data_IF_154942503341
#
_entry.id   IF_154942503341
#
_cell.length_a   1.000
_cell.length_b   1.000
_cell.length_c   1.000
_cell.angle_alpha   90.00
_cell.angle_beta   90.00
_cell.angle_gamma   90.00
#
_symmetry.space_group_name_H-M   'P 1'
#
loop_
_entity.id
_entity.type
_entity.pdbx_description
1 polymer ?
#
# COMPACT_ATOMS: atom_id res chain seq x y z
N UNK A 1 -10.33 -10.17 -29.77
CA UNK A 1 -10.05 -8.72 -30.05
C UNK A 1 -11.07 -8.25 -30.36
N UNK A 2 -12.09 -9.10 -31.46
CA UNK A 2 -13.16 -8.25 -31.62
C UNK A 2 -13.97 -7.48 -31.21
N UNK A 3 -14.34 -8.40 -30.18
CA UNK A 3 -15.16 -7.47 -29.36
C UNK A 3 -14.66 -5.94 -28.51
N UNK A 4 -13.56 -6.31 -28.19
CA UNK A 4 -12.43 -5.10 -27.68
C UNK A 4 -12.35 -3.77 -28.10
N UNK A 5 -12.35 -4.39 -29.55
CA UNK A 5 -12.82 -3.09 -29.99
C UNK A 5 -13.72 -2.05 -30.50
N UNK A 6 -15.05 -2.78 -30.57
CA UNK A 6 -16.41 -2.09 -30.57
C UNK A 6 -16.91 -1.35 -29.65
N UNK A 7 -16.28 -1.17 -28.01
CA UNK A 7 -16.99 -0.70 -27.06
C UNK A 7 -15.89 0.50 -26.61
N UNK A 8 -14.13 0.76 -27.87
CA UNK A 8 -13.39 1.95 -27.29
C UNK A 8 -13.61 2.82 -27.45
N UNK A 9 -14.71 2.96 -28.97
CA UNK A 9 -14.50 4.85 -29.63
C UNK A 9 -15.74 4.86 -28.99
N UNK A 10 -16.32 6.00 -28.05
CA UNK A 10 -17.03 7.00 -27.47
C UNK A 10 -17.14 7.48 -26.60
N UNK A 11 -16.81 8.80 -26.57
CA UNK A 11 -16.65 10.02 -25.96
C UNK A 11 -15.94 10.23 -25.15
N UNK A 12 -15.21 11.31 -24.72
CA UNK A 12 -13.73 11.50 -23.65
C UNK A 12 -14.52 11.50 -22.56
N UNK A 13 -13.19 11.64 -21.30
CA UNK A 13 -13.03 12.57 -20.04
C UNK A 13 -14.05 12.37 -18.72
N UNK A 14 -14.89 11.12 -19.19
CA UNK A 14 -15.78 10.60 -17.75
C UNK A 14 -15.01 9.16 -17.52
N UNK A 15 -15.22 9.20 -16.21
CA UNK A 15 -14.69 7.72 -16.22
C UNK A 15 -16.30 6.70 -16.18
N UNK A 16 -15.53 6.15 -17.04
CA UNK A 16 -16.49 4.92 -17.37
C UNK A 16 -16.80 3.97 -15.86
N UNK A 17 -18.68 3.84 -15.71
CA UNK A 17 -18.89 2.95 -15.21
C UNK A 17 -18.67 1.23 -14.90
N UNK A 18 -18.83 0.95 -13.52
CA UNK A 18 -18.14 -0.88 -13.61
C UNK A 18 -19.17 -1.51 -14.62
N UNK A 19 -20.11 -1.39 -14.49
CA UNK A 19 -21.04 -1.99 -15.34
C UNK A 19 -21.10 -1.84 -16.68
N UNK A 20 -20.15 -1.18 -17.16
CA UNK A 20 -19.20 -0.98 -18.78
C UNK A 20 -18.69 -1.95 -19.09
N UNK A 21 -19.06 -2.24 -20.19
CA UNK A 21 -17.79 -3.58 -20.95
C UNK A 21 -16.52 -3.58 -20.06
N UNK A 22 -16.06 -4.51 -19.74
CA UNK A 22 -14.44 -4.79 -19.38
C UNK A 22 -14.24 -3.85 -18.71
N UNK A 23 -15.17 -2.86 -17.75
CA UNK A 23 -14.29 -1.97 -16.63
C UNK A 23 -14.24 -2.67 -15.19
N UNK A 24 -14.87 -4.22 -15.35
CA UNK A 24 -14.43 -4.60 -14.05
C UNK A 24 -13.01 -4.89 -13.85
N UNK A 25 -12.01 -4.82 -14.54
CA UNK A 25 -10.62 -5.10 -14.66
C UNK A 25 -10.05 -4.55 -13.69
N UNK A 26 -10.35 -3.13 -13.33
CA UNK A 26 -10.51 -1.86 -13.37
C UNK A 26 -10.11 -2.75 -11.17
N UNK A 27 -10.68 -3.86 -11.11
CA UNK A 27 -11.25 -4.83 -10.00
C UNK A 27 -10.24 -5.62 -9.50
N UNK A 28 -9.91 -6.31 -10.89
CA UNK A 28 -8.70 -7.42 -10.90
C UNK A 28 -7.46 -7.02 -10.31
N UNK A 29 -7.63 -5.71 -10.86
CA UNK A 29 -5.91 -4.55 -11.17
C UNK A 29 -5.96 -4.45 -9.77
N UNK A 30 -6.95 -4.17 -9.35
CA UNK A 30 -7.02 -3.38 -7.42
C UNK A 30 -5.89 -4.69 -6.73
N UNK A 31 -6.76 -5.70 -6.82
CA UNK A 31 -6.03 -6.86 -6.01
C UNK A 31 -4.86 -7.27 -6.51
N UNK A 32 -4.36 -7.06 -7.79
CA UNK A 32 -2.59 -7.35 -8.05
C UNK A 32 -1.81 -6.00 -7.25
N UNK A 33 -2.79 -5.02 -7.30
CA UNK A 33 -1.13 -4.01 -6.87
C UNK A 33 -1.44 -4.23 -5.43
N UNK A 34 -2.30 -5.07 -4.81
CA UNK A 34 -2.49 -4.91 -3.33
C UNK A 34 -0.94 -6.11 -3.11
N UNK A 35 -0.27 -7.01 -3.75
CA UNK A 35 0.97 -7.15 -3.56
C UNK A 35 2.09 -6.17 -3.53
N UNK A 36 1.81 -5.35 -4.52
CA UNK A 36 2.99 -4.49 -4.67
C UNK A 36 2.83 -3.36 -3.49
N UNK A 37 1.83 -2.96 -2.65
CA UNK A 37 1.49 -2.54 -1.43
C UNK A 37 2.35 -2.49 -0.82
N UNK A 38 2.54 -4.38 -0.38
CA UNK A 38 3.38 -4.99 0.60
C UNK A 38 4.68 -5.16 0.36
N UNK A 39 5.46 -4.87 -0.70
CA UNK A 39 6.30 -4.80 -0.94
C UNK A 39 6.98 -3.24 -0.68
N UNK A 40 6.24 -2.41 -0.95
CA UNK A 40 6.09 -0.97 -0.21
C UNK A 40 6.64 -0.97 1.35
N UNK A 41 5.56 -1.54 1.63
CA UNK A 41 5.25 -1.32 3.06
C UNK A 41 6.62 -2.06 3.64
N UNK A 42 6.81 -3.60 3.19
CA UNK A 42 7.99 -4.29 3.83
C UNK A 42 9.08 -2.84 3.45
N UNK A 43 9.59 -2.25 2.39
CA UNK A 43 10.47 -1.41 2.32
C UNK A 43 11.01 -0.22 3.04
N UNK A 44 10.02 0.42 3.48
CA UNK A 44 9.31 1.47 4.54
C UNK A 44 10.40 0.79 5.73
N UNK A 45 9.65 -0.58 6.42
CA UNK A 45 9.67 -0.65 7.45
C UNK A 45 11.39 -1.41 7.71
N UNK A 46 12.40 -1.67 6.65
CA UNK A 46 13.44 -1.81 6.32
C UNK A 46 14.24 -0.70 6.13
N UNK A 47 13.63 0.32 6.01
CA UNK A 47 14.33 1.70 5.44
C UNK A 47 14.36 1.97 7.23
N UNK A 48 13.09 1.89 7.77
CA UNK A 48 12.59 2.63 9.35
C UNK A 48 13.80 1.87 10.64
N UNK A 49 13.71 0.11 9.73
CA UNK A 49 14.57 -0.23 10.81
C UNK A 49 16.00 0.02 10.96
N UNK A 50 16.80 0.56 9.54
CA UNK A 50 18.26 0.62 9.01
C UNK A 50 18.36 2.17 9.98
N UNK A 51 17.64 3.20 10.36
CA UNK A 51 17.42 4.19 11.33
C UNK A 51 17.66 3.48 12.51
N UNK A 52 17.16 2.89 13.03
CA UNK A 52 17.25 2.36 14.29
C UNK A 52 18.48 1.80 14.89
N UNK A 53 18.97 0.78 13.62
CA UNK A 53 20.04 0.25 13.94
C UNK A 53 21.41 1.14 14.06
N UNK A 54 21.10 2.14 13.14
CA UNK A 54 22.14 3.29 12.78
C UNK A 54 22.97 4.37 13.96
N UNK A 55 21.41 4.56 15.04
CA UNK A 55 21.28 5.04 16.02
C UNK A 55 22.26 3.70 17.18
N UNK A 56 21.77 2.85 17.42
CA UNK A 56 21.94 1.83 18.05
C UNK A 56 23.51 1.80 18.18
N UNK A 57 24.09 1.54 16.51
CA UNK A 57 25.64 1.50 16.07
C UNK A 57 26.49 2.65 16.67
N UNK A 58 25.78 3.77 16.62
CA UNK A 58 26.64 5.29 17.19
C UNK A 58 26.60 5.30 18.55
N UNK A 59 25.84 5.22 19.54
CA UNK A 59 25.08 4.58 20.90
C UNK A 59 26.23 3.61 21.27
N UNK A 60 26.69 2.79 21.08
CA UNK A 60 27.83 1.63 21.31
C UNK A 60 28.87 1.95 20.53
N UNK A 61 29.11 2.78 19.75
CA UNK A 61 30.31 3.12 19.63
C UNK A 61 31.09 4.30 20.45
N UNK A 62 30.24 5.15 20.85
CA UNK A 62 30.22 6.70 21.70
C UNK A 62 30.55 6.07 23.14
N UNK A 63 30.00 4.90 23.71
CA UNK A 63 29.83 4.61 24.95
C UNK A 63 31.23 3.76 25.09
N UNK A 64 31.53 2.86 24.45
CA UNK A 64 32.58 1.94 24.48
C UNK A 64 33.97 3.14 24.69
N UNK A 65 33.78 3.84 23.48
CA UNK A 65 35.22 4.90 23.47
C UNK A 65 35.12 5.60 24.63
N UNK A 66 34.36 6.23 25.27
CA UNK A 66 34.17 6.97 26.66
C UNK A 66 34.41 6.10 27.72
N UNK A 67 34.08 4.74 27.96
CA UNK A 67 34.46 3.94 28.88
C UNK A 67 36.05 3.58 28.59
N UNK A 68 36.70 3.66 27.64
CA UNK A 68 37.93 3.33 27.35
C UNK A 68 38.76 4.82 27.70
N UNK A 69 38.43 6.11 27.65
CA UNK A 69 39.16 7.11 27.84
C UNK A 69 38.61 7.29 29.38
N UNK A 70 37.41 7.16 29.64
CA UNK A 70 37.53 7.23 31.86
C UNK A 70 38.60 6.23 32.08
N UNK A 71 38.89 4.94 31.68
CA UNK A 71 39.45 4.35 32.73
C UNK A 71 41.03 5.50 32.81
N UNK A 72 41.76 6.07 31.78
CA UNK A 72 43.09 7.04 31.79
C UNK A 72 42.58 8.20 32.18
N UNK A 73 41.31 8.28 32.40
CA UNK A 73 41.57 10.08 33.33
C UNK A 73 42.21 9.83 34.64
N UNK A 74 42.96 11.05 34.92
CA UNK A 74 42.82 10.59 37.19
C UNK A 74 41.56 11.36 37.45
N UNK A 75 40.22 10.99 37.36
CA UNK A 75 39.01 11.86 37.88
C UNK A 75 38.60 10.39 38.88
N UNK A 76 37.94 10.91 40.20
CA UNK A 76 37.99 10.07 40.76
C UNK A 76 36.88 9.81 42.12
N UNK A 77 36.76 9.09 42.83
CA UNK A 77 35.34 8.96 43.56
C UNK A 77 34.02 9.57 43.14
N UNK A 78 33.12 9.93 44.11
CA UNK A 78 31.61 10.15 43.60
C UNK A 78 31.22 10.79 42.04
N UNK A 79 32.09 11.67 41.63
CA UNK A 79 32.52 12.16 40.20
C UNK A 79 32.89 11.65 39.02
N UNK A 80 33.86 10.75 39.09
CA UNK A 80 33.75 9.62 38.33
C UNK A 80 32.79 8.37 38.06
N UNK A 81 31.44 7.89 39.31
CA UNK A 81 30.63 7.30 39.22
C UNK A 81 29.36 7.77 38.90
N UNK A 82 29.42 9.13 38.22
CA UNK A 82 28.03 9.80 37.62
C UNK A 82 29.25 9.60 35.72
N UNK A 83 30.16 10.18 36.00
CA UNK A 83 30.43 10.38 34.30
C UNK A 83 30.48 8.91 33.94
N UNK A 84 30.67 7.88 34.55
CA UNK A 84 30.53 6.15 34.03
C UNK A 84 29.18 6.32 33.62
N UNK A 85 28.35 6.64 34.51
CA UNK A 85 26.73 6.31 34.84
C UNK A 85 26.30 6.70 33.21
N UNK A 86 26.24 8.04 33.18
CA UNK A 86 26.62 9.13 31.54
C UNK A 86 26.90 8.05 30.56
N UNK A 87 27.84 7.61 30.36
CA UNK A 87 28.31 6.81 29.13
C UNK A 87 27.42 5.54 29.34
N UNK A 88 27.23 4.82 30.54
CA UNK A 88 26.46 3.76 30.09
C UNK A 88 24.71 4.22 29.90
N UNK A 89 24.75 5.17 29.98
CA UNK A 89 23.35 5.52 29.63
C UNK A 89 23.02 5.05 28.13
N UNK A 90 24.16 5.55 27.64
CA UNK A 90 24.18 5.13 25.70
C UNK A 90 24.33 3.60 25.58
N UNK A 91 24.91 2.45 26.47
CA UNK A 91 24.16 1.28 25.95
C UNK A 91 22.96 1.08 26.22
N UNK A 92 22.51 1.31 27.45
CA UNK A 92 21.01 1.08 28.19
C UNK A 92 20.21 1.56 26.87
N UNK A 93 20.07 2.81 26.47
CA UNK A 93 19.95 3.63 25.12
C UNK A 93 19.69 2.74 23.98
N UNK A 94 21.12 2.44 23.11
CA UNK A 94 21.52 1.16 22.17
C UNK A 94 20.31 0.22 22.54
N UNK A 95 20.06 -0.74 23.77
CA UNK A 95 19.86 -1.47 23.83
C UNK A 95 17.71 -1.58 23.67
N UNK A 96 17.25 -0.21 24.27
CA UNK A 96 16.17 -0.15 23.98
C UNK A 96 15.99 0.30 22.10
N UNK A 97 16.79 0.83 21.49
CA UNK A 97 16.55 1.02 20.09
C UNK A 97 16.83 -0.31 19.50
N UNK A 98 17.83 -1.13 20.06
CA UNK A 98 17.74 -3.10 19.41
C UNK A 98 16.62 -3.31 19.35
N UNK A 99 15.63 -3.53 20.56
CA UNK A 99 14.45 -4.35 20.84
C UNK A 99 13.89 -3.74 19.60
N UNK A 100 13.89 -2.10 18.97
CA UNK A 100 12.90 -2.10 18.29
C UNK A 100 13.72 -2.99 16.77
N UNK A 101 14.86 -2.27 16.54
CA UNK A 101 15.29 -3.31 15.12
C UNK A 101 14.67 -4.76 15.61
N UNK A 102 15.04 -5.61 16.21
CA UNK A 102 14.45 -6.90 16.61
C UNK A 102 13.17 -7.08 16.36
N UNK A 103 12.16 -5.97 16.86
CA UNK A 103 10.68 -6.28 16.27
C UNK A 103 10.51 -6.42 14.81
N UNK A 104 11.16 -5.18 14.07
CA UNK A 104 11.06 -5.12 12.81
C UNK A 104 11.44 -6.85 11.91
N UNK A 105 12.40 -7.49 12.26
CA UNK A 105 13.04 -8.23 11.78
C UNK A 105 12.59 -9.57 12.47
N UNK A 106 12.06 -9.89 13.41
CA UNK A 106 11.31 -11.25 13.95
C UNK A 106 10.14 -11.00 13.87
N UNK A 107 8.92 -10.13 13.92
CA UNK A 107 7.92 -9.69 14.33
C UNK A 107 7.16 -9.48 12.51
N UNK A 108 7.58 -7.95 12.33
CA UNK A 108 6.83 -7.00 11.48
C UNK A 108 6.88 -8.10 9.92
N UNK A 109 8.43 -8.40 9.57
CA UNK A 109 9.05 -8.61 8.42
C UNK A 109 8.78 -9.79 7.70
N UNK A 110 8.65 -10.94 8.82
CA UNK A 110 7.85 -12.41 9.02
C UNK A 110 6.51 -12.44 8.59
N UNK A 111 5.77 -11.78 9.18
CA UNK A 111 4.41 -11.33 8.98
C UNK A 111 3.98 -10.71 7.62
N UNK A 112 4.65 -10.06 6.95
CA UNK A 112 4.70 -9.21 5.51
C UNK A 112 4.69 -10.45 5.06
N UNK A 113 5.78 -10.98 4.89
CA UNK A 113 6.68 -11.83 3.68
C UNK A 113 5.53 -13.33 3.84
N UNK A 114 5.21 -14.04 5.29
CA UNK A 114 4.42 -14.84 5.20
C UNK A 114 2.69 -14.32 4.71
N UNK A 115 2.04 -13.56 4.88
CA UNK A 115 0.96 -13.25 4.65
C UNK A 115 1.08 -12.71 2.92
N UNK A 116 1.80 -12.52 2.16
CA UNK A 116 2.05 -12.16 0.74
C UNK A 116 2.26 -13.36 0.02
N UNK A 117 2.83 -14.43 1.16
CA UNK A 117 3.06 -15.92 -0.01
C UNK A 117 2.00 -16.72 0.47
N UNK A 118 0.96 -16.70 1.59
CA UNK A 118 -0.50 -17.28 1.36
C UNK A 118 -1.47 -16.84 0.59
N UNK A 119 -1.63 -15.08 -0.01
CA UNK A 119 -2.61 -14.51 -0.19
C UNK A 119 -2.22 -14.31 -1.60
N UNK A 120 -0.93 -14.05 -2.28
CA UNK A 120 -0.25 -14.08 -4.02
C UNK A 120 0.24 -15.08 -4.48
N UNK A 121 -0.43 -16.55 -4.56
CA UNK A 121 -0.03 -17.09 -4.95
C UNK A 121 0.25 -16.78 -6.74
N UNK A 122 1.34 -17.39 -7.46
CA UNK A 122 1.33 -17.30 -8.38
C UNK A 122 1.28 -18.35 -9.02
N UNK A 123 0.30 -18.69 -10.83
CA UNK A 123 0.43 -19.74 -11.66
C UNK A 123 1.55 -19.58 -12.37
N UNK A 124 2.15 -19.05 -13.10
CA UNK A 124 2.91 -18.70 -14.00
C UNK A 124 3.94 -17.31 -14.23
N UNK A 125 2.99 -16.46 -14.43
CA UNK A 125 3.07 -14.54 -14.68
C UNK A 125 2.08 -13.94 -13.58
N UNK A 126 0.46 -14.50 -14.09
CA UNK A 126 -0.30 -13.93 -12.98
C UNK A 126 -0.77 -14.46 -11.28
N UNK A 127 -1.21 -13.98 -11.19
CA UNK A 127 -1.82 -14.29 -9.11
C UNK A 127 -2.81 -15.27 -9.90
N UNK A 128 -3.14 -16.92 -9.08
CA UNK A 128 -4.35 -17.38 -9.51
C UNK A 128 -5.73 -16.84 -9.24
N UNK A 129 -5.20 -16.21 -7.74
CA UNK A 129 -6.86 -15.59 -8.02
C UNK A 129 -7.39 -14.44 -8.63
N UNK A 130 -6.42 -13.37 -9.38
CA UNK A 130 -6.35 -12.71 -10.55
C UNK A 130 -7.26 -13.58 -11.54
N UNK A 131 -6.74 -14.48 -11.69
CA UNK A 131 -7.44 -15.35 -12.92
C UNK A 131 -8.64 -15.45 -12.60
N UNK A 132 -8.99 -16.35 -11.35
CA UNK A 132 -10.42 -16.73 -10.90
C UNK A 132 -11.09 -15.73 -10.85
N UNK A 133 -10.67 -14.38 -10.15
CA UNK A 133 -11.61 -12.81 -10.68
C UNK A 133 -12.02 -12.84 -11.69
N UNK A 134 -11.22 -12.74 -12.97
CA UNK A 134 -11.19 -12.28 -14.19
C UNK A 134 -12.19 -13.57 -15.29
N UNK A 135 -12.19 -14.81 -14.55
CA UNK A 135 -12.64 -15.26 -15.45
C UNK A 135 -14.57 -15.29 -14.64
N UNK A 136 -14.50 -15.39 -13.72
CA UNK A 136 -16.11 -14.77 -12.70
C UNK A 136 -16.33 -13.85 -13.19
N UNK A 137 -15.86 -12.71 -13.76
CA UNK A 137 -16.73 -11.38 -14.48
C UNK A 137 -16.71 -11.43 -16.03
N UNK A 138 -16.38 -12.46 -16.58
CA UNK A 138 -15.93 -12.55 -17.69
C UNK A 138 -17.48 -13.19 -18.36
N UNK A 139 -17.55 -14.38 -17.35
CA UNK A 139 -18.52 -15.58 -17.33
C UNK A 139 -19.92 -14.74 -17.11
N UNK A 140 -20.20 -13.77 -16.25
CA UNK A 140 -21.30 -13.11 -15.91
C UNK A 140 -21.21 -11.98 -16.97
N UNK A 141 -20.14 -11.40 -17.59
CA UNK A 141 -20.60 -10.25 -18.39
C UNK A 141 -20.72 -10.45 -19.86
N UNK A 142 -20.38 -11.87 -20.35
CA UNK A 142 -20.61 -12.55 -22.04
C UNK A 142 -21.70 -11.98 -22.01
N UNK A 143 -22.97 -12.61 -21.79
CA UNK A 143 -24.19 -12.67 -21.93
C UNK A 143 -24.64 -11.25 -22.17
N UNK A 144 -24.29 -10.42 -21.41
CA UNK A 144 -24.86 -9.07 -21.50
C UNK A 144 -23.91 -8.26 -22.30
N UNK A 145 -22.64 -8.86 -23.05
CA UNK A 145 -21.97 -8.28 -24.06
C UNK A 145 -22.90 -8.19 -25.59
N UNK A 146 -22.83 -9.71 -25.70
CA UNK A 146 -24.11 -10.23 -26.96
C UNK A 146 -25.34 -9.65 -26.92
N UNK A 147 -25.39 -9.07 -25.78
CA UNK A 147 -27.20 -8.00 -25.75
C UNK A 147 -26.91 -6.90 -26.77
N UNK A 148 -25.70 -6.11 -25.93
CA UNK A 148 -25.34 -5.20 -26.12
C UNK A 148 -24.78 -4.96 -27.78
N UNK A 149 -23.98 -5.92 -28.44
CA UNK A 149 -23.74 -6.10 -29.55
C UNK A 149 -24.53 -5.96 -30.59
N UNK A 150 -26.06 -6.95 -30.75
CA UNK A 150 -27.60 -6.98 -30.80
C UNK A 150 -27.94 -6.02 -30.71
N UNK A 151 -28.16 -5.01 -29.83
CA UNK A 151 -28.37 -3.54 -30.05
C UNK A 151 -28.02 -2.56 -30.64
N UNK A 152 -26.12 -2.60 -30.83
CA UNK A 152 -25.62 -1.95 -31.61
C UNK A 152 -25.92 -2.39 -33.30
N UNK A 153 -25.81 -3.35 -33.90
CA UNK A 153 -26.41 -4.07 -34.90
C UNK A 153 -27.51 -3.38 -35.03
N UNK A 154 -28.75 -3.83 -34.03
CA UNK A 154 -29.99 -3.11 -34.74
C UNK A 154 -29.93 -1.64 -34.91
N UNK A 155 -29.13 -0.76 -34.02
CA UNK A 155 -28.78 0.43 -34.34
C UNK A 155 -28.45 0.83 -35.30
N UNK A 156 -27.36 0.32 -36.26
CA UNK A 156 -27.09 0.23 -37.43
C UNK A 156 -27.47 0.22 -38.18
N UNK A 157 -28.62 -1.14 -38.20
CA UNK A 157 -29.18 -1.25 -39.52
C UNK A 157 -30.42 -0.21 -39.49
N UNK A 158 -31.29 0.04 -38.04
CA UNK A 158 -31.85 1.32 -38.37
C UNK A 158 -31.40 2.53 -38.51
N UNK A 159 -30.19 3.09 -38.54
CA UNK A 159 -29.93 4.37 -38.92
C UNK A 159 -29.24 4.40 -41.16
N UNK A 160 -29.06 2.68 -41.34
CA UNK A 160 -28.77 2.40 -42.77
C UNK A 160 -29.71 2.68 -43.88
N UNK A 161 -31.24 2.52 -43.23
CA UNK A 161 -32.53 2.18 -43.66
C UNK A 161 -33.20 3.60 -43.53
N UNK A 162 -32.85 4.39 -42.46
CA UNK A 162 -33.17 5.84 -42.40
C UNK A 162 -32.81 6.74 -43.28
N UNK A 163 -31.36 6.53 -43.66
CA UNK A 163 -30.78 7.10 -44.57
C UNK A 163 -30.70 6.89 -45.92
N UNK A 164 -31.43 5.65 -46.46
CA UNK A 164 -32.01 4.90 -47.83
C UNK A 164 -33.21 5.77 -48.21
N UNK A 165 -33.92 6.15 -46.95
CA UNK A 165 -35.28 6.34 -47.14
C UNK A 165 -35.65 7.88 -47.34
N UNK A 166 -34.88 8.65 -47.08
CA UNK A 166 -34.30 10.09 -47.41
C UNK A 166 -33.53 9.84 -48.56
N UNK A 167 -33.12 8.93 -49.64
CA UNK A 167 -32.59 9.14 -50.91
C UNK A 167 -33.79 8.56 -51.33
N UNK A 168 -34.85 7.74 -51.32
CA UNK A 168 -35.87 7.33 -51.78
C UNK A 168 -36.73 8.12 -51.43
N UNK A 169 -36.79 8.89 -50.62
CA UNK A 169 -37.86 10.41 -50.86
C UNK A 169 -37.56 11.39 -52.00
N UNK A 170 -36.39 11.91 -51.52
CA UNK A 170 -35.22 12.66 -52.67
C UNK A 170 -35.84 12.43 -53.99
N UNK A 171 -35.77 10.67 -54.30
CA UNK A 171 -35.82 10.41 -55.45
C UNK A 171 -37.40 10.37 -56.06
N UNK A 172 -38.30 10.17 -55.28
CA UNK A 172 -40.14 10.40 -55.44
C UNK A 172 -40.14 12.01 -55.31
N UNK A 173 -39.49 12.76 -54.74
CA UNK A 173 -39.97 14.25 -55.17
C UNK A 173 -39.26 15.01 -56.02
N UNK A 174 -37.95 14.39 -56.84
CA UNK A 174 -37.37 14.90 -57.98
C UNK A 174 -37.62 14.05 -59.22
N UNK A 175 -38.79 13.32 -59.00
CA UNK A 175 -39.02 12.46 -59.97
C UNK A 175 -39.64 13.63 -60.91
N UNK A 176 -39.01 13.71 -62.61
CA UNK A 176 -39.79 14.27 -63.65
C UNK A 176 -41.04 13.67 -63.94
N UNK A 177 -42.02 14.68 -64.47
CA UNK A 177 -43.15 14.30 -64.94
C UNK A 177 -43.47 13.57 -66.42
N UNK A 178 -42.06 13.20 -66.97
CA UNK A 178 -42.21 12.65 -68.46
C UNK A 178 -42.00 10.91 -68.19
N UNK A 179 -41.31 11.01 -66.53
CA UNK A 179 -41.03 9.38 -65.91
C UNK A 179 -42.22 8.46 -66.74
N UNK A 180 -42.08 7.22 -67.26
CA UNK A 180 -43.23 6.09 -67.71
C UNK A 180 -44.53 5.90 -66.44
N UNK A 181 -45.51 5.24 -66.64
CA UNK A 181 -46.49 5.33 -65.55
C UNK A 181 -45.34 4.24 -64.76
N UNK A 182 -45.18 3.13 -65.36
CA UNK A 182 -44.50 1.62 -65.04
C UNK A 182 -43.13 1.77 -63.81
N UNK A 183 -42.32 2.96 -64.31
CA UNK A 183 -41.50 3.74 -63.49
C UNK A 183 -41.41 4.52 -62.70
N UNK A 184 -42.92 5.15 -62.30
CA UNK A 184 -43.70 5.98 -61.28
C UNK A 184 -43.67 5.49 -60.67
N UNK A 185 -44.43 3.86 -60.57
CA UNK A 185 -45.06 2.83 -60.08
C UNK A 185 -43.90 2.09 -59.23
N UNK A 186 -43.15 1.88 -59.84
CA UNK A 186 -41.64 1.23 -59.44
C UNK A 186 -40.87 2.03 -58.03
N UNK A 187 -41.09 3.35 -58.52
CA UNK A 187 -40.56 4.15 -57.40
C UNK A 187 -41.00 4.55 -56.26
N UNK A 188 -42.29 4.58 -56.25
CA UNK A 188 -43.43 4.77 -55.26
C UNK A 188 -43.39 3.26 -54.46
N UNK A 189 -43.37 2.39 -54.92
CA UNK A 189 -43.42 0.85 -54.27
C UNK A 189 -42.37 0.59 -53.82
N UNK A 190 -41.14 0.99 -54.29
CA UNK A 190 -39.71 1.06 -53.84
C UNK A 190 -39.33 2.43 -52.46
N UNK A 191 -40.27 3.15 -52.34
CA UNK A 191 -40.55 4.01 -51.48
C UNK A 191 -41.31 3.44 -50.42
N UNK A 192 -42.38 2.69 -50.72
CA UNK A 192 -43.34 2.12 -49.85
C UNK A 192 -42.47 1.06 -49.00
N UNK A 193 -41.58 0.21 -49.84
CA UNK A 193 -40.85 -0.70 -48.99
C UNK A 193 -39.72 -0.40 -48.11
N UNK A 194 -39.24 0.33 -48.91
CA UNK A 194 -37.94 1.31 -47.36
C UNK A 194 -38.67 1.50 -46.37
N UNK A 195 -40.03 2.26 -46.68
CA UNK A 195 -40.82 2.47 -45.60
C UNK A 195 -40.74 1.70 -44.11
N UNK A 196 -41.76 0.38 -44.59
CA UNK A 196 -42.01 -0.77 -44.02
C UNK A 196 -40.67 -1.12 -43.19
N UNK A 197 -39.47 -1.49 -44.24
CA UNK A 197 -38.27 -1.77 -43.53
C UNK A 197 -37.74 -0.92 -42.38
N UNK A 198 -37.78 0.31 -42.34
CA UNK A 198 -37.15 1.43 -41.30
C UNK A 198 -38.27 1.43 -40.01
N UNK A 199 -39.52 1.28 -40.32
CA UNK A 199 -40.49 0.97 -39.16
C UNK A 199 -40.08 -0.46 -38.14
N UNK A 200 -39.89 -1.60 -39.47
CA UNK A 200 -39.42 -3.28 -39.17
C UNK A 200 -37.88 -2.36 -37.93
N UNK A 201 -37.18 -2.15 -38.82
CA UNK A 201 -35.76 -1.99 -38.04
C UNK A 201 -35.53 -1.33 -36.79
N UNK A 202 -36.53 -0.16 -36.98
CA UNK A 202 -36.66 0.50 -35.77
C UNK A 202 -37.70 -0.12 -34.81
N UNK A 203 -38.44 -1.00 -34.60
CA UNK A 203 -39.20 -2.01 -33.90
C UNK A 203 -38.11 -2.56 -33.38
N UNK A 204 -37.29 -3.38 -34.31
CA UNK A 204 -36.30 -4.52 -33.52
C UNK A 204 -35.53 -3.80 -32.33
N UNK A 205 -35.21 -2.42 -32.71
CA UNK A 205 -34.24 -1.74 -31.95
C UNK A 205 -34.52 -1.51 -30.39
N UNK A 206 -36.03 -0.77 -30.75
CA UNK A 206 -37.08 -0.43 -29.44
C UNK A 206 -36.89 -1.58 -28.83
N UNK A 207 -37.29 -2.76 -29.15
CA UNK A 207 -37.37 -4.66 -28.48
C UNK A 207 -36.19 -4.43 -27.98
N UNK A 208 -34.93 -4.58 -28.38
CA UNK A 208 -33.83 -5.04 -27.64
C UNK A 208 -33.80 -3.72 -27.02
N UNK A 209 -33.68 -2.73 -27.05
CA UNK A 209 -33.35 -1.31 -26.28
C UNK A 209 -34.13 -1.98 -24.51
N UNK A 210 -35.26 -2.53 -24.32
CA UNK A 210 -36.33 -3.05 -23.18
C UNK A 210 -35.75 -3.90 -22.75
N UNK A 211 -34.27 -4.31 -23.09
CA UNK A 211 -33.90 -5.78 -21.79
C UNK A 211 -32.83 -5.20 -21.20
N UNK A 212 -32.24 -3.76 -21.57
CA UNK A 212 -31.35 -2.60 -20.95
C UNK A 212 -32.15 -2.23 -20.55
N UNK A 213 -32.84 -1.58 -20.19
CA UNK A 213 -33.96 -0.65 -19.11
C UNK A 213 -33.56 -1.28 -17.70
N UNK A 214 -33.76 -0.16 -16.86
CA UNK A 214 -33.14 -0.68 -15.19
C UNK A 214 -34.29 -1.75 -14.48
N UNK A 215 -35.56 -1.37 -15.18
CA UNK A 215 -36.69 -2.41 -14.37
C UNK A 215 -36.88 -4.03 -15.59
N UNK A 216 -35.77 -4.21 -16.55
CA UNK A 216 -35.69 -5.44 -16.85
C UNK A 216 -34.94 -6.53 -16.60
N UNK A 217 -35.25 -7.49 -16.48
CA UNK A 217 -34.82 -8.50 -16.06
C UNK A 217 -33.61 -8.82 -16.56
N UNK A 218 -33.14 -8.61 -17.48
CA UNK A 218 -32.00 -9.10 -18.12
C UNK A 218 -30.60 -8.00 -17.50
N UNK A 219 -31.07 -6.83 -17.32
CA UNK A 219 -30.39 -6.07 -16.87
C UNK A 219 -30.12 -5.92 -15.28
N UNK A 220 -31.05 -6.50 -14.60
CA UNK A 220 -30.95 -6.66 -12.79
C UNK A 220 -30.20 -8.40 -12.85
N UNK A 221 -30.30 -8.84 -13.79
CA UNK A 221 -29.64 -10.05 -13.77
C UNK A 221 -28.34 -10.07 -13.90
N UNK A 222 -27.98 -9.12 -14.56
CA UNK A 222 -26.24 -8.83 -14.95
C UNK A 222 -25.81 -8.15 -14.09
N UNK A 223 -26.32 -7.17 -13.80
CA UNK A 223 -25.75 -6.34 -12.02
C UNK A 223 -25.82 -6.88 -10.81
N UNK A 224 -26.64 -7.85 -11.04
CA UNK A 224 -26.71 -8.64 -9.32
C UNK A 224 -25.79 -9.48 -9.63
N UNK A 225 -25.39 -10.11 -10.25
CA UNK A 225 -24.24 -11.01 -10.39
C UNK A 225 -23.18 -10.43 -10.71
N UNK A 226 -22.68 -9.21 -11.09
CA UNK A 226 -21.69 -8.69 -11.02
C UNK A 226 -21.38 -7.68 -9.77
N UNK A 227 -22.94 -7.57 -9.54
CA UNK A 227 -22.04 -7.04 -7.36
C UNK A 227 -21.96 -8.22 -6.59
N UNK A 228 -22.48 -9.59 -6.96
CA UNK A 228 -21.88 -10.71 -6.15
C UNK A 228 -20.33 -10.77 -6.00
N UNK A 229 -20.09 -11.02 -7.77
CA UNK A 229 -18.43 -11.29 -7.65
C UNK A 229 -17.86 -10.27 -6.83
N UNK A 230 -17.80 -8.72 -7.26
CA UNK A 230 -17.75 -7.73 -6.77
C UNK A 230 -17.26 -7.60 -5.15
N UNK A 231 -18.26 -8.26 -4.81
CA UNK A 231 -18.78 -8.53 -2.75
C UNK A 231 -17.24 -9.41 -2.76
N UNK A 232 -16.84 -10.17 -3.77
CA UNK A 232 -15.89 -11.62 -3.56
C UNK A 232 -14.70 -10.39 -3.41
N UNK A 233 -14.60 -9.66 -4.77
CA UNK A 233 -13.32 -9.32 -4.45
C UNK A 233 -13.18 -8.41 -3.32
N UNK A 234 -13.96 -7.65 -3.11
CA UNK A 234 -14.18 -6.31 -1.37
C UNK A 234 -13.86 -7.34 -0.57
N UNK A 235 -14.20 -8.71 -0.08
CA UNK A 235 -14.06 -9.39 1.01
C UNK A 235 -12.61 -9.67 1.22
N UNK A 236 -11.97 -10.14 0.29
CA UNK A 236 -10.34 -10.00 -0.13
C UNK A 236 -9.85 -8.43 -0.12
N UNK A 237 -9.94 -7.57 -0.24
CA UNK A 237 -9.93 -6.51 0.08
C UNK A 237 -9.57 -5.90 1.70
N UNK A 238 -10.82 -6.15 1.93
CA UNK A 238 -11.01 -6.33 3.71
C UNK A 238 -9.72 -6.64 4.21
N UNK A 239 -9.88 -8.14 3.58
CA UNK A 239 -8.80 -8.95 4.61
C UNK A 239 -7.22 -8.42 4.35
N UNK A 240 -7.21 -7.20 3.24
CA UNK A 240 -5.81 -7.15 3.65
C UNK A 240 -5.89 -5.53 4.12
N UNK A 241 -6.90 -5.38 4.16
CA UNK A 241 -6.60 -3.72 4.77
C UNK A 241 -6.51 -3.99 6.42
N UNK A 242 -7.39 -5.15 6.93
CA UNK A 242 -7.07 -5.65 8.54
C UNK A 242 -5.61 -5.85 8.73
N UNK A 243 -5.27 -6.70 7.99
CA UNK A 243 -4.11 -7.10 8.35
C UNK A 243 -2.82 -5.91 8.23
N UNK A 244 -3.68 -4.70 7.05
CA UNK A 244 -2.20 -3.74 7.23
C UNK A 244 -2.43 -3.11 8.48
N UNK A 245 -3.79 -3.04 9.17
CA UNK A 245 -3.87 -2.34 10.41
C UNK A 245 -3.39 -3.44 11.54
N UNK A 246 -3.96 -4.34 11.37
CA UNK A 246 -2.51 -5.39 12.31
C UNK A 246 -1.14 -5.08 12.45
N UNK A 247 -0.32 -4.85 11.06
CA UNK A 247 1.02 -4.45 11.23
C UNK A 247 1.52 -3.08 11.39
N UNK A 248 0.63 -2.47 11.57
CA UNK A 248 0.35 -0.70 12.39
C UNK A 248 0.64 -0.61 13.71
N UNK A 249 -0.28 -1.65 14.18
CA UNK A 249 -0.77 -1.82 15.51
C UNK A 249 0.29 -2.67 16.28
N UNK A 250 0.93 -3.59 15.94
CA UNK A 250 2.30 -3.80 15.90
C UNK A 250 3.41 -2.76 15.91
N UNK A 251 3.59 -2.30 14.96
CA UNK A 251 4.53 -1.01 15.25
C UNK A 251 4.15 -0.35 15.91
N UNK A 252 3.02 0.57 16.40
CA UNK A 252 2.69 1.47 17.71
C UNK A 252 3.40 0.59 19.02
N UNK A 253 2.80 -0.60 18.90
CA UNK A 253 3.08 -1.11 20.23
C UNK A 253 4.81 -1.23 20.45
N UNK A 254 5.40 -1.34 19.32
CA UNK A 254 6.96 -1.25 19.16
C UNK A 254 7.94 0.03 19.88
N UNK A 255 7.04 0.80 19.65
CA UNK A 255 7.27 2.15 20.18
C UNK A 255 6.87 2.57 21.58
N UNK A 256 6.07 2.13 21.94
CA UNK A 256 5.57 2.23 23.28
C UNK A 256 6.53 1.66 24.21
N UNK A 257 7.42 1.92 24.42
CA UNK A 257 8.88 1.50 25.77
C UNK A 257 9.14 2.52 26.91
N UNK A 258 7.97 3.24 27.14
CA UNK A 258 7.65 3.91 28.41
C UNK A 258 8.17 3.61 29.21
N UNK A 259 8.37 2.34 30.24
CA UNK A 259 8.80 1.92 31.45
C UNK A 259 10.03 1.59 31.14
N UNK A 260 10.49 1.14 30.45
CA UNK A 260 12.26 1.08 30.13
C UNK A 260 12.83 2.24 30.25
N UNK A 261 12.40 3.13 29.44
CA UNK A 261 13.12 4.75 29.15
C UNK A 261 12.94 5.01 30.95
N UNK A 262 11.51 5.33 31.58
CA UNK A 262 11.51 5.66 33.12
C UNK A 262 13.00 4.86 33.75
N UNK A 263 12.74 3.94 33.87
CA UNK A 263 13.69 2.97 34.46
C UNK A 263 15.06 3.27 34.58
N UNK A 264 15.53 3.63 33.28
CA UNK A 264 16.76 4.28 32.30
C UNK A 264 17.21 5.59 33.54
N UNK A 265 15.66 6.26 33.34
CA UNK A 265 16.43 7.54 33.84
C UNK A 265 16.73 7.83 35.80
N UNK A 266 15.46 6.93 35.91
CA UNK A 266 15.65 6.44 37.44
C UNK A 266 16.84 6.35 38.30
N UNK A 267 17.19 5.39 37.38
CA UNK A 267 18.74 4.53 37.88
C UNK A 267 19.77 5.83 37.64
N UNK A 268 19.78 6.73 36.49
CA UNK A 268 20.60 7.72 36.28
C UNK A 268 20.65 9.01 37.90
N UNK A 269 19.53 9.10 37.44
CA UNK A 269 18.86 10.12 38.70
C UNK A 269 19.59 9.49 40.19
N UNK A 270 19.19 8.46 40.24
CA UNK A 270 19.86 7.48 41.37
C UNK A 270 21.57 8.03 41.93
N UNK A 271 21.92 7.44 40.54
CA UNK A 271 23.54 7.45 40.76
C UNK A 271 23.99 9.05 40.56
N UNK A 272 23.39 9.98 39.88
CA UNK A 272 23.67 11.35 40.22
C UNK A 272 23.67 11.85 41.98
N UNK A 273 22.70 11.61 42.80
CA UNK A 273 22.10 11.75 44.04
C UNK A 273 23.94 11.14 44.81
N UNK A 274 24.34 10.49 44.77
CA UNK A 274 25.98 10.16 44.91
C UNK A 274 26.68 10.70 44.65
N UNK A 275 26.63 11.79 44.20
CA UNK A 275 27.66 12.49 44.18
C UNK A 275 28.06 13.78 44.60
N UNK A 276 29.05 13.87 45.81
CA UNK A 276 29.34 14.45 46.58
C UNK A 276 30.74 15.65 46.93
N UNK A 277 31.10 16.41 46.37
CA UNK A 277 31.84 17.09 46.24
C UNK A 277 32.65 17.43 47.65
N UNK A 278 32.11 17.68 48.69
CA UNK A 278 32.77 17.41 50.00
C UNK A 278 33.66 16.52 50.01
N UNK A 279 33.41 15.05 50.24
CA UNK A 279 33.99 13.92 50.18
C UNK A 279 34.81 13.45 49.50
N UNK A 280 34.75 13.99 48.07
CA UNK A 280 35.83 14.07 47.01
C UNK A 280 37.25 14.77 47.45
N UNK A 281 36.42 16.18 47.26
CA UNK A 281 37.62 17.02 48.09
C UNK A 281 38.67 16.47 49.13
N UNK A 282 37.65 16.01 50.31
CA UNK A 282 38.26 15.75 51.65
C UNK A 282 39.01 14.53 51.34
N UNK A 283 38.65 13.40 50.23
CA UNK A 283 39.56 12.29 49.51
C UNK A 283 41.53 12.84 48.88
N UNK A 284 40.69 13.68 48.40
CA UNK A 284 41.71 14.31 47.58
C UNK A 284 42.83 15.23 48.56
N UNK A 285 42.33 15.55 49.58
CA UNK A 285 43.25 16.47 50.88
C UNK A 285 43.96 15.72 51.99
N UNK A 286 43.38 14.14 51.53
CA UNK A 286 43.81 13.18 52.95
C UNK A 286 44.95 12.34 51.84
N UNK A 287 45.02 11.93 50.41
CA UNK A 287 45.54 10.83 49.66
C UNK A 287 46.77 11.88 49.35
N UNK A 288 46.19 13.16 48.46
CA UNK A 288 47.71 13.90 47.82
C UNK A 288 47.71 15.20 48.20
N UNK A 289 46.94 15.47 48.90
CA UNK A 289 47.03 17.31 50.14
C UNK A 289 48.01 16.91 51.33
N UNK A 290 48.12 18.21 52.10
CA UNK A 290 48.55 18.31 53.43
C UNK A 290 47.98 17.17 54.40
N UNK A 291 46.93 16.21 54.61
CA UNK A 291 46.54 15.44 55.36
C UNK A 291 47.50 14.04 55.07
N UNK A 292 48.16 13.99 53.89
CA UNK A 292 48.61 12.87 53.30
C UNK A 292 50.12 12.48 54.57
N UNK A 293 50.12 11.13 54.68
CA UNK A 293 51.28 10.88 55.57
C UNK A 293 52.69 11.25 54.63
N UNK A 294 53.39 12.18 55.25
CA UNK A 294 55.07 12.59 55.19
C UNK A 294 56.28 11.97 56.40
N UNK A 295 57.43 11.01 55.78
CA UNK A 295 58.01 10.59 56.15
C UNK A 295 58.82 11.73 56.62
N UNK A 296 59.22 12.48 57.60
CA UNK A 296 60.31 13.38 57.69
C UNK A 296 61.52 12.56 58.15
N UNK A 297 62.42 13.30 57.62
CA UNK A 297 63.90 13.00 58.29
C UNK A 297 64.00 12.70 60.03
N UNK A 298 64.75 11.22 60.09
CA UNK A 298 65.02 11.25 61.48
C UNK A 298 66.64 11.07 61.35
N UNK A 299 66.99 10.77 62.42
CA UNK A 299 68.33 10.46 62.48
C UNK A 299 68.79 8.79 62.41
N UNK A 300 69.36 8.55 60.79
CA UNK A 300 69.87 7.40 60.54
C UNK A 300 71.45 7.09 61.05
N UNK A 301 71.64 6.00 61.40
CA UNK A 301 73.20 5.30 62.31
C UNK A 301 73.32 5.01 61.01
N UNK A 302 74.99 5.42 60.84
CA UNK A 302 75.91 5.26 59.39
C UNK A 302 75.39 3.15 59.60
N UNK A 303 75.52 2.62 58.57
CA UNK A 303 75.00 0.98 58.16
C UNK A 303 76.93 0.74 57.75
N UNK A 304 77.88 1.45 57.85
CA UNK A 304 79.15 1.25 57.62
C UNK A 304 80.33 1.08 59.06
N UNK A 305 79.36 1.44 59.92
CA UNK A 305 79.90 1.60 61.52
C UNK A 305 80.20 -0.15 61.87
N UNK A 306 81.62 -0.64 61.61
CA UNK A 306 82.19 -1.70 61.99
C UNK A 306 82.70 -1.10 63.17
N UNK A 307 81.81 -2.51 64.33
CA UNK A 307 82.28 -2.46 66.04
C UNK A 307 83.09 -1.27 66.82
#
# INVERSE_FOLDING_TARGET
MAMTTLFTNGAGTATRGFFEPLQYRRCVEHYEFGNDLLEELSSMFEERSAIENSYVNALRSWSRKWHAELTKLSEYASNKKVWDQVVSTGEQMADMHQSIVSNFRDNIQPKLKQWKKDNYEKSIINYKKSIEFEKEFEQVQKPWLKLLESIQESKKAYHKTTKLLKQAEQKKETMPLETPPEMQKQIVDNYIQIKLNVEAARLKYQYLLRDVASSAEPRQRYEANMIEIFQHTQAFEKKRLDFFKEIFAEYTKTLQQQPVFSKMFDDYVKVLQTHNTTADLDTWYKTDGPGSHSNYPVFEESQDAIP
#
